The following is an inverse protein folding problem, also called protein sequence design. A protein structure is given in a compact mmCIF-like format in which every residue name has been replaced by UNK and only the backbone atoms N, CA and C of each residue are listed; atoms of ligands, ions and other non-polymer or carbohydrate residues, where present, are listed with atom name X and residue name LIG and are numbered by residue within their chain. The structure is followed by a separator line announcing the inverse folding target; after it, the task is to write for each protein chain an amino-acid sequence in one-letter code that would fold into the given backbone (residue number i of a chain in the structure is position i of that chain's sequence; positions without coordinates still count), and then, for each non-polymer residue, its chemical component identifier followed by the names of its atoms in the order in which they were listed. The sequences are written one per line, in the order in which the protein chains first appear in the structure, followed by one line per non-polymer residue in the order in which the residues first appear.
data_IF_851168303797
#
_entry.id   IF_851168303797
#
_cell.length_a   1.000
_cell.length_b   1.000
_cell.length_c   1.000
_cell.angle_alpha   90.00
_cell.angle_beta   90.00
_cell.angle_gamma   90.00
#
_symmetry.space_group_name_H-M   'P 1'
#
loop_
_entity.id
_entity.type
_entity.pdbx_description
1 polymer ?
2 non-polymer ?
3 non-polymer ?
4 water ?
#
# COMPACT_ATOMS: atom_id res chain seq x y z
N UNK A 4 24.43 -0.24 6.90
CA UNK A 4 25.89 -0.19 6.54
C UNK A 4 26.20 0.79 5.41
N UNK A 5 25.68 0.47 4.23
CA UNK A 5 25.88 1.22 2.99
C UNK A 5 25.67 2.74 3.12
N UNK A 6 26.61 3.52 2.57
CA UNK A 6 26.57 4.99 2.70
C UNK A 6 25.72 5.70 1.63
N UNK A 7 25.51 5.03 0.50
CA UNK A 7 24.67 5.58 -0.56
C UNK A 7 23.18 5.31 -0.28
N UNK A 8 22.32 6.27 -0.65
CA UNK A 8 20.88 6.08 -0.47
C UNK A 8 20.33 5.20 -1.57
N UNK A 9 19.77 4.07 -1.18
CA UNK A 9 19.21 3.09 -2.11
C UNK A 9 17.79 3.48 -2.47
N UNK A 10 17.61 3.91 -3.72
CA UNK A 10 16.30 4.33 -4.23
C UNK A 10 15.72 3.37 -5.23
N UNK A 11 14.40 3.27 -5.24
CA UNK A 11 13.68 2.47 -6.24
C UNK A 11 13.03 3.35 -7.29
N UNK A 12 13.25 2.98 -8.55
CA UNK A 12 12.62 3.63 -9.69
C UNK A 12 11.68 2.62 -10.35
N UNK A 13 10.39 2.93 -10.40
CA UNK A 13 9.43 1.98 -10.96
C UNK A 13 8.14 2.63 -11.47
N UNK A 14 7.59 2.05 -12.53
CA UNK A 14 6.23 2.35 -12.95
C UNK A 14 5.42 1.05 -12.92
N UNK A 15 4.21 1.10 -12.37
CA UNK A 15 3.36 -0.07 -12.25
C UNK A 15 1.90 0.31 -12.37
N UNK A 16 1.06 -0.67 -12.71
CA UNK A 16 -0.37 -0.42 -12.91
C UNK A 16 -1.17 -0.59 -11.63
N UNK A 17 -2.48 -0.74 -11.77
CA UNK A 17 -3.38 -0.93 -10.63
C UNK A 17 -3.21 -2.27 -9.93
N UNK A 18 -2.54 -3.20 -10.59
CA UNK A 18 -2.30 -4.53 -10.03
C UNK A 18 -0.82 -4.83 -9.86
N UNK A 19 -0.01 -3.77 -9.85
CA UNK A 19 1.45 -3.88 -9.70
C UNK A 19 2.15 -4.55 -10.89
N UNK A 20 1.52 -4.58 -12.05
CA UNK A 20 2.18 -5.09 -13.24
C UNK A 20 3.25 -4.09 -13.64
N UNK A 21 4.40 -4.63 -14.03
CA UNK A 21 5.51 -3.81 -14.49
C UNK A 21 6.06 -4.35 -15.79
N UNK A 22 5.75 -5.61 -16.10
CA UNK A 22 6.29 -6.26 -17.30
C UNK A 22 5.34 -7.19 -18.03
N UNK A 23 5.46 -7.17 -19.36
CA UNK A 23 4.73 -8.07 -20.25
C UNK A 23 5.67 -8.59 -21.34
N UNK A 24 5.87 -9.91 -21.37
CA UNK A 24 6.72 -10.57 -22.37
C UNK A 24 8.05 -9.84 -22.56
N UNK A 25 8.76 -9.70 -21.45
CA UNK A 25 10.05 -9.04 -21.39
C UNK A 25 10.05 -7.64 -22.05
N UNK A 26 8.97 -6.92 -21.80
CA UNK A 26 8.76 -5.62 -22.41
C UNK A 26 7.78 -4.82 -21.57
N UNK A 27 7.86 -3.50 -21.63
CA UNK A 27 6.88 -2.62 -20.99
C UNK A 27 5.50 -2.75 -21.63
N UNK A 28 4.44 -2.86 -20.81
CA UNK A 28 3.08 -3.01 -21.33
C UNK A 28 2.43 -1.73 -21.87
N UNK A 29 3.15 -0.61 -21.85
CA UNK A 29 2.59 0.69 -22.24
C UNK A 29 3.65 1.61 -22.83
N UNK A 30 3.21 2.59 -23.61
CA UNK A 30 4.14 3.59 -24.15
C UNK A 30 3.80 4.97 -23.61
N UNK A 31 4.72 5.50 -22.80
CA UNK A 31 4.57 6.78 -22.13
C UNK A 31 5.89 7.57 -22.09
N UNK A 32 6.30 8.15 -23.24
CA UNK A 32 7.55 8.93 -23.30
C UNK A 32 7.73 10.04 -22.25
N UNK A 33 6.64 10.65 -21.78
CA UNK A 33 6.70 11.70 -20.78
C UNK A 33 7.13 11.16 -19.41
N UNK A 34 6.70 9.94 -19.12
CA UNK A 34 7.09 9.25 -17.90
C UNK A 34 8.58 8.93 -17.95
N UNK A 35 9.06 8.53 -19.13
CA UNK A 35 10.47 8.28 -19.33
C UNK A 35 11.29 9.56 -19.26
N UNK A 36 10.68 10.69 -19.65
CA UNK A 36 11.35 11.97 -19.50
C UNK A 36 11.50 12.33 -18.02
N UNK A 37 10.49 11.98 -17.23
CA UNK A 37 10.57 12.16 -15.79
C UNK A 37 11.64 11.26 -15.19
N UNK A 38 11.69 10.01 -15.65
CA UNK A 38 12.71 9.06 -15.19
C UNK A 38 14.10 9.57 -15.52
N UNK A 39 14.28 10.00 -16.77
CA UNK A 39 15.55 10.56 -17.23
C UNK A 39 15.94 11.78 -16.41
N UNK A 40 14.95 12.62 -16.07
CA UNK A 40 15.15 13.84 -15.28
C UNK A 40 15.57 13.53 -13.85
N UNK A 41 14.84 12.63 -13.20
CA UNK A 41 15.09 12.25 -11.82
C UNK A 41 16.42 11.52 -11.64
N UNK A 42 16.79 10.70 -12.63
CA UNK A 42 17.96 9.83 -12.50
C UNK A 42 19.28 10.38 -13.04
N UNK A 43 19.24 11.55 -13.68
CA UNK A 43 20.42 12.11 -14.36
C UNK A 43 21.63 12.20 -13.43
N UNK A 44 22.77 11.70 -13.90
CA UNK A 44 24.01 11.75 -13.11
C UNK A 44 24.02 10.80 -11.92
N UNK A 45 23.29 9.70 -12.03
CA UNK A 45 23.24 8.70 -10.96
C UNK A 45 23.36 7.29 -11.53
N UNK A 46 23.85 6.35 -10.70
CA UNK A 46 23.89 4.93 -11.06
C UNK A 46 22.51 4.34 -11.32
N UNK A 47 22.41 3.54 -12.37
CA UNK A 47 21.22 2.76 -12.64
C UNK A 47 21.57 1.31 -12.44
N UNK A 48 20.81 0.64 -11.59
CA UNK A 48 21.05 -0.76 -11.30
C UNK A 48 19.99 -1.63 -11.97
N UNK A 49 20.44 -2.46 -12.89
CA UNK A 49 19.51 -3.21 -13.73
C UNK A 49 19.80 -4.70 -13.76
N UNK A 50 18.75 -5.51 -13.58
CA UNK A 50 18.84 -6.95 -13.80
C UNK A 50 19.16 -7.18 -15.25
N UNK A 51 19.98 -8.19 -15.53
CA UNK A 51 20.42 -8.49 -16.90
C UNK A 51 19.27 -8.50 -17.93
N UNK A 52 18.13 -9.08 -17.56
CA UNK A 52 16.98 -9.15 -18.47
C UNK A 52 16.41 -7.76 -18.73
N UNK A 53 16.37 -6.94 -17.69
CA UNK A 53 15.98 -5.54 -17.84
C UNK A 53 16.92 -4.81 -18.79
N UNK A 54 18.23 -4.91 -18.56
CA UNK A 54 19.15 -4.19 -19.43
C UNK A 54 19.00 -4.61 -20.89
N UNK A 55 18.98 -5.92 -21.14
CA UNK A 55 18.95 -6.42 -22.51
C UNK A 55 17.70 -6.05 -23.29
N UNK A 56 16.58 -5.88 -22.57
CA UNK A 56 15.34 -5.33 -23.13
C UNK A 56 15.54 -3.88 -23.54
N UNK A 57 16.25 -3.12 -22.70
CA UNK A 57 16.63 -1.74 -23.03
C UNK A 57 17.66 -1.71 -24.16
N UNK A 58 18.48 -2.75 -24.26
CA UNK A 58 19.32 -2.98 -25.45
C UNK A 58 20.63 -2.23 -25.52
N UNK A 59 20.67 -1.02 -24.96
CA UNK A 59 21.91 -0.23 -24.97
C UNK A 59 22.11 0.62 -23.71
N UNK A 60 23.36 1.10 -23.47
CA UNK A 60 23.62 1.99 -22.35
C UNK A 60 22.79 3.26 -22.41
N UNK A 61 22.41 3.78 -21.26
CA UNK A 61 21.70 5.05 -21.17
C UNK A 61 22.61 6.20 -20.71
N UNK A 62 22.63 7.30 -21.48
CA UNK A 62 23.58 8.41 -21.35
C UNK A 62 23.56 9.14 -20.00
N UNK A 63 24.72 9.62 -19.58
CA UNK A 63 24.83 10.50 -18.40
C UNK A 63 24.53 9.85 -17.06
N UNK A 64 24.56 8.52 -17.04
CA UNK A 64 24.30 7.74 -15.83
C UNK A 64 25.22 6.53 -15.83
N UNK A 65 25.71 6.13 -14.65
CA UNK A 65 26.45 4.87 -14.50
C UNK A 65 25.50 3.71 -14.77
N UNK A 66 25.85 2.86 -15.72
CA UNK A 66 25.01 1.72 -16.01
C UNK A 66 25.60 0.46 -15.40
N UNK A 67 24.83 -0.17 -14.53
CA UNK A 67 25.28 -1.34 -13.81
C UNK A 67 24.35 -2.53 -13.99
N UNK A 68 24.90 -3.61 -14.50
CA UNK A 68 24.13 -4.79 -14.85
C UNK A 68 24.39 -5.93 -13.88
N UNK A 69 23.28 -6.47 -13.38
CA UNK A 69 23.33 -7.54 -12.40
C UNK A 69 23.07 -8.88 -13.07
N UNK A 70 24.06 -9.77 -12.99
CA UNK A 70 23.98 -11.09 -13.59
C UNK A 70 24.87 -12.08 -12.83
N UNK A 71 24.48 -13.35 -12.85
CA UNK A 71 25.29 -14.40 -12.26
C UNK A 71 26.37 -14.85 -13.24
N UNK A 72 26.17 -14.52 -14.50
CA UNK A 72 27.13 -14.80 -15.57
C UNK A 72 28.46 -14.07 -15.34
N UNK A 73 29.47 -14.83 -14.93
CA UNK A 73 30.77 -14.26 -14.62
C UNK A 73 31.56 -13.85 -15.87
N UNK A 74 31.21 -14.41 -17.03
CA UNK A 74 31.88 -14.06 -18.27
C UNK A 74 31.29 -12.86 -18.99
N UNK A 75 30.21 -12.30 -18.42
CA UNK A 75 29.41 -11.26 -19.09
C UNK A 75 30.02 -9.86 -19.10
N UNK A 76 30.10 -9.28 -20.30
CA UNK A 76 30.63 -7.92 -20.50
C UNK A 76 29.77 -7.11 -21.47
N UNK A 77 29.69 -5.80 -21.27
CA UNK A 77 28.99 -4.85 -22.17
C UNK A 77 29.76 -3.53 -22.19
N UNK A 78 29.92 -2.94 -23.36
CA UNK A 78 30.64 -1.67 -23.53
C UNK A 78 29.96 -0.50 -22.80
N UNK A 79 30.77 0.30 -22.10
CA UNK A 79 30.26 1.46 -21.37
C UNK A 79 29.29 1.11 -20.24
N UNK A 80 29.27 -0.16 -19.87
CA UNK A 80 28.49 -0.64 -18.75
C UNK A 80 29.41 -1.33 -17.76
N UNK A 81 28.95 -1.44 -16.52
CA UNK A 81 29.69 -2.14 -15.49
C UNK A 81 28.86 -3.33 -15.02
N UNK A 82 29.52 -4.44 -14.75
CA UNK A 82 28.82 -5.68 -14.42
C UNK A 82 29.10 -6.09 -12.97
N UNK A 83 28.03 -6.23 -12.19
CA UNK A 83 28.12 -6.74 -10.83
C UNK A 83 27.41 -8.09 -10.74
N UNK A 84 27.77 -8.90 -9.74
CA UNK A 84 27.21 -10.24 -9.64
C UNK A 84 26.54 -10.50 -8.27
N UNK A 85 26.53 -9.48 -7.42
CA UNK A 85 25.92 -9.57 -6.10
C UNK A 85 25.61 -8.19 -5.52
N UNK A 86 24.62 -8.13 -4.66
CA UNK A 86 24.25 -6.90 -3.98
C UNK A 86 25.49 -6.19 -3.42
N UNK A 87 26.35 -6.95 -2.75
CA UNK A 87 27.54 -6.40 -2.13
C UNK A 87 28.49 -5.82 -3.16
N UNK A 88 28.71 -6.57 -4.25
CA UNK A 88 29.55 -6.09 -5.34
C UNK A 88 29.05 -4.77 -5.93
N UNK A 89 27.75 -4.54 -5.86
CA UNK A 89 27.17 -3.25 -6.23
C UNK A 89 27.51 -2.18 -5.20
N UNK A 90 27.33 -2.50 -3.92
CA UNK A 90 27.64 -1.58 -2.84
C UNK A 90 29.10 -1.16 -2.90
N UNK A 91 29.95 -2.08 -3.36
CA UNK A 91 31.36 -1.82 -3.59
C UNK A 91 31.57 -0.81 -4.72
N UNK A 92 30.95 -1.09 -5.87
CA UNK A 92 31.04 -0.20 -7.00
C UNK A 92 30.44 1.16 -6.72
N UNK A 93 29.57 1.23 -5.72
CA UNK A 93 28.84 2.45 -5.38
C UNK A 93 29.20 3.04 -4.03
N UNK A 94 30.33 2.61 -3.47
CA UNK A 94 30.66 2.97 -2.10
C UNK A 94 30.77 4.48 -1.87
N UNK A 95 30.98 5.24 -2.94
CA UNK A 95 31.15 6.69 -2.85
C UNK A 95 30.06 7.48 -3.58
N UNK A 96 28.93 6.83 -3.82
CA UNK A 96 27.77 7.46 -4.46
C UNK A 96 26.84 8.05 -3.42
N UNK A 97 26.16 9.13 -3.77
CA UNK A 97 25.21 9.75 -2.86
C UNK A 97 23.86 9.02 -2.89
N UNK A 98 23.39 8.69 -4.08
CA UNK A 98 22.14 7.98 -4.27
C UNK A 98 22.24 7.06 -5.49
N UNK A 99 21.58 5.90 -5.40
CA UNK A 99 21.60 4.91 -6.47
C UNK A 99 20.19 4.44 -6.82
N UNK A 100 19.94 4.20 -8.11
CA UNK A 100 18.61 3.83 -8.55
C UNK A 100 18.52 2.39 -9.04
N UNK A 101 17.83 1.60 -8.22
CA UNK A 101 17.46 0.25 -8.56
C UNK A 101 16.37 0.38 -9.59
N UNK A 102 16.62 -0.18 -10.76
CA UNK A 102 15.87 0.15 -11.94
C UNK A 102 15.07 -1.03 -12.48
N UNK A 103 15.29 -2.21 -11.91
CA UNK A 103 14.51 -3.40 -12.27
C UNK A 103 15.30 -4.49 -12.97
N UNK A 104 14.64 -5.59 -13.35
CA UNK A 104 13.21 -5.78 -13.14
C UNK A 104 12.87 -6.42 -11.81
N UNK A 105 11.86 -7.29 -11.81
CA UNK A 105 11.31 -7.85 -10.57
C UNK A 105 12.32 -8.61 -9.73
N UNK A 106 13.10 -9.49 -10.36
CA UNK A 106 14.12 -10.25 -9.64
C UNK A 106 15.11 -9.33 -8.96
N UNK A 107 15.48 -8.26 -9.66
CA UNK A 107 16.39 -7.26 -9.11
C UNK A 107 15.70 -6.39 -8.06
N UNK A 108 14.40 -6.13 -8.21
CA UNK A 108 13.64 -5.47 -7.14
C UNK A 108 13.64 -6.34 -5.87
N UNK A 109 13.33 -7.64 -6.02
CA UNK A 109 13.36 -8.61 -4.89
C UNK A 109 14.69 -8.59 -4.17
N UNK A 110 15.76 -8.73 -4.95
CA UNK A 110 17.13 -8.71 -4.45
C UNK A 110 17.42 -7.54 -3.51
N UNK A 111 17.04 -6.32 -3.90
CA UNK A 111 17.35 -5.14 -3.11
C UNK A 111 16.25 -4.70 -2.13
N UNK A 112 15.14 -5.43 -2.11
CA UNK A 112 14.01 -5.15 -1.22
C UNK A 112 14.41 -4.71 0.20
N UNK A 113 15.26 -5.48 0.89
CA UNK A 113 15.62 -5.09 2.27
C UNK A 113 16.51 -3.85 2.44
N UNK A 114 16.84 -3.14 1.36
CA UNK A 114 17.77 -2.01 1.48
C UNK A 114 17.19 -0.66 1.08
N UNK A 115 15.95 -0.65 0.62
CA UNK A 115 15.32 0.54 0.06
C UNK A 115 15.04 1.65 1.10
N UNK A 116 15.47 2.86 0.78
CA UNK A 116 15.25 4.05 1.62
C UNK A 116 14.13 4.88 1.08
N UNK A 117 14.18 5.10 -0.24
CA UNK A 117 13.30 6.03 -0.93
C UNK A 117 12.71 5.33 -2.15
N UNK A 118 11.53 5.77 -2.55
CA UNK A 118 10.73 5.01 -3.49
C UNK A 118 9.99 5.90 -4.48
N UNK A 119 10.51 5.99 -5.70
CA UNK A 119 9.91 6.79 -6.77
C UNK A 119 9.03 5.89 -7.65
N UNK A 120 7.73 5.93 -7.40
CA UNK A 120 6.82 4.97 -8.03
C UNK A 120 5.75 5.68 -8.83
N UNK A 121 5.68 5.33 -10.12
CA UNK A 121 4.64 5.87 -10.99
C UNK A 121 3.47 4.89 -11.03
N UNK A 122 2.30 5.39 -10.64
CA UNK A 122 1.09 4.59 -10.58
C UNK A 122 0.23 4.94 -11.77
N UNK A 123 -0.12 3.91 -12.56
CA UNK A 123 -0.92 4.08 -13.76
C UNK A 123 -2.30 3.51 -13.54
N UNK A 124 -3.31 4.27 -13.96
CA UNK A 124 -4.70 3.92 -13.70
C UNK A 124 -5.31 3.15 -14.86
N UNK A 125 -4.91 1.89 -14.96
CA UNK A 125 -5.29 0.99 -16.04
C UNK A 125 -4.87 -0.42 -15.62
N UNK A 126 -5.59 -1.43 -16.11
CA UNK A 126 -5.27 -2.82 -15.78
C UNK A 126 -4.69 -3.56 -17.00
N UNK A 127 -3.37 -3.56 -17.10
CA UNK A 127 -2.67 -4.20 -18.22
C UNK A 127 -2.59 -5.71 -18.05
N UNK A 128 -2.52 -6.42 -19.18
CA UNK A 128 -2.15 -7.83 -19.18
C UNK A 128 -0.62 -7.87 -19.01
N UNK A 129 -0.15 -8.62 -18.02
CA UNK A 129 1.28 -8.72 -17.75
C UNK A 129 1.72 -9.96 -16.99
N UNK A 130 3.00 -10.25 -17.09
CA UNK A 130 3.59 -11.44 -16.46
C UNK A 130 4.51 -11.09 -15.29
N UNK A 131 5.02 -9.87 -15.29
CA UNK A 131 5.98 -9.43 -14.28
C UNK A 131 5.37 -8.35 -13.40
N UNK A 132 5.58 -8.49 -12.10
CA UNK A 132 4.98 -7.62 -11.09
C UNK A 132 6.01 -6.93 -10.19
N UNK A 133 5.59 -5.82 -9.61
CA UNK A 133 6.34 -5.16 -8.55
C UNK A 133 5.97 -5.85 -7.23
N UNK A 134 6.99 -6.29 -6.46
CA UNK A 134 6.80 -7.06 -5.22
C UNK A 134 5.90 -6.36 -4.21
N UNK A 135 5.08 -7.14 -3.50
CA UNK A 135 4.31 -6.60 -2.38
C UNK A 135 5.25 -5.99 -1.33
N UNK A 136 4.78 -4.95 -0.65
CA UNK A 136 5.63 -4.28 0.33
C UNK A 136 4.95 -3.93 1.62
N UNK A 137 5.71 -4.14 2.70
CA UNK A 137 5.34 -3.67 4.01
C UNK A 137 5.57 -2.16 4.11
N UNK A 138 4.50 -1.39 4.20
CA UNK A 138 4.60 0.06 4.16
C UNK A 138 4.70 0.72 5.53
N UNK A 139 4.79 -0.10 6.57
CA UNK A 139 5.08 0.36 7.94
C UNK A 139 6.36 1.19 7.90
N UNK A 140 6.31 2.38 8.51
CA UNK A 140 7.44 3.31 8.55
C UNK A 140 7.68 4.09 7.27
N UNK A 141 6.86 3.84 6.26
CA UNK A 141 6.94 4.58 5.03
C UNK A 141 5.93 5.71 5.02
N UNK A 142 6.31 6.83 4.42
CA UNK A 142 5.49 8.01 4.34
C UNK A 142 5.50 8.50 2.90
N UNK A 143 4.34 8.83 2.36
CA UNK A 143 4.25 9.47 1.05
C UNK A 143 4.61 10.93 1.23
N UNK A 144 5.59 11.40 0.48
CA UNK A 144 6.07 12.77 0.64
C UNK A 144 5.78 13.63 -0.57
N UNK A 145 5.29 13.01 -1.63
CA UNK A 145 5.08 13.68 -2.92
C UNK A 145 4.14 12.89 -3.82
N UNK A 146 3.28 13.62 -4.52
CA UNK A 146 2.36 13.06 -5.52
C UNK A 146 1.90 14.15 -6.50
N UNK A 147 1.92 13.82 -7.79
CA UNK A 147 1.51 14.76 -8.86
C UNK A 147 1.02 14.03 -10.11
N UNK A 148 -0.05 14.54 -10.73
CA UNK A 148 -0.57 14.01 -12.00
C UNK A 148 0.49 14.05 -13.10
N UNK A 149 0.65 12.94 -13.81
CA UNK A 149 1.51 12.92 -15.00
C UNK A 149 0.81 13.62 -16.15
N UNK A 150 1.50 13.76 -17.29
CA UNK A 150 0.91 14.39 -18.48
C UNK A 150 0.13 13.37 -19.31
N UNK A 151 -1.18 13.59 -19.44
CA UNK A 151 -1.99 12.77 -20.34
C UNK A 151 -2.25 13.55 -21.60
N UNK A 152 -1.98 12.93 -22.73
CA UNK A 152 -2.27 13.51 -24.04
C UNK A 152 -2.31 12.43 -25.11
N UNK A 153 -2.18 12.84 -26.37
CA UNK A 153 -2.19 11.90 -27.49
C UNK A 153 -1.04 10.91 -27.43
N UNK A 154 0.13 11.39 -27.04
CA UNK A 154 1.34 10.56 -26.97
C UNK A 154 1.43 9.79 -25.66
N UNK A 155 0.68 10.22 -24.66
CA UNK A 155 0.65 9.54 -23.35
C UNK A 155 -0.81 9.30 -22.96
N UNK A 156 -1.43 8.26 -23.56
CA UNK A 156 -2.87 8.02 -23.56
C UNK A 156 -3.49 7.45 -22.27
N UNK A 157 -2.78 7.51 -21.14
CA UNK A 157 -3.27 6.95 -19.88
C UNK A 157 -3.22 7.96 -18.74
N UNK A 158 -4.00 7.73 -17.68
CA UNK A 158 -3.89 8.55 -16.47
C UNK A 158 -2.87 7.93 -15.50
N UNK A 159 -1.86 8.71 -15.15
CA UNK A 159 -0.86 8.23 -14.19
C UNK A 159 -0.42 9.31 -13.22
N UNK A 160 0.13 8.86 -12.09
CA UNK A 160 0.59 9.77 -11.06
C UNK A 160 2.00 9.43 -10.59
N UNK A 161 2.78 10.46 -10.30
CA UNK A 161 4.12 10.30 -9.74
C UNK A 161 4.07 10.33 -8.23
N UNK A 162 4.41 9.21 -7.59
CA UNK A 162 4.44 9.14 -6.14
C UNK A 162 5.87 8.95 -5.66
N UNK A 163 6.23 9.62 -4.57
CA UNK A 163 7.51 9.39 -3.91
C UNK A 163 7.27 9.10 -2.42
N UNK A 164 7.92 8.04 -1.93
CA UNK A 164 7.83 7.63 -0.54
C UNK A 164 9.20 7.56 0.12
N UNK A 165 9.25 7.86 1.41
CA UNK A 165 10.48 7.77 2.19
C UNK A 165 10.25 6.91 3.42
N UNK A 166 11.19 6.01 3.68
CA UNK A 166 11.17 5.20 4.89
C UNK A 166 11.73 6.05 6.02
N UNK A 167 11.00 6.11 7.14
CA UNK A 167 11.49 6.83 8.32
C UNK A 167 12.57 5.95 8.98
N UNK A 168 13.78 6.03 8.41
CA UNK A 168 14.90 5.05 8.57
C UNK A 168 14.60 3.81 9.42
N UNK B 4 -3.30 -8.66 28.04
CA UNK B 4 -3.79 -10.07 28.13
C UNK B 4 -3.85 -10.77 26.79
N UNK B 5 -4.80 -10.32 25.96
CA UNK B 5 -5.09 -10.88 24.64
C UNK B 5 -3.86 -11.01 23.72
N UNK B 6 -3.79 -12.14 23.03
CA UNK B 6 -2.62 -12.54 22.23
C UNK B 6 -2.73 -12.08 20.78
N UNK B 7 -3.96 -11.82 20.33
CA UNK B 7 -4.20 -11.29 19.00
C UNK B 7 -4.07 -9.76 18.98
N UNK B 8 -3.56 -9.22 17.88
CA UNK B 8 -3.42 -7.79 17.72
C UNK B 8 -4.77 -7.20 17.35
N UNK B 9 -5.30 -6.36 18.24
CA UNK B 9 -6.60 -5.73 18.01
C UNK B 9 -6.46 -4.48 17.15
N UNK B 10 -6.97 -4.59 15.92
CA UNK B 10 -6.89 -3.50 14.93
C UNK B 10 -8.24 -2.85 14.66
N UNK B 11 -8.21 -1.56 14.39
CA UNK B 11 -9.40 -0.81 14.00
C UNK B 11 -9.41 -0.52 12.51
N UNK B 12 -10.53 -0.83 11.88
CA UNK B 12 -10.73 -0.50 10.48
C UNK B 12 -11.88 0.52 10.37
N UNK B 13 -11.58 1.67 9.78
CA UNK B 13 -12.54 2.77 9.76
C UNK B 13 -12.30 3.81 8.67
N UNK B 14 -13.40 4.34 8.15
CA UNK B 14 -13.38 5.49 7.27
C UNK B 14 -14.23 6.57 7.92
N UNK B 15 -13.72 7.80 7.94
CA UNK B 15 -14.42 8.91 8.57
C UNK B 15 -14.08 10.22 7.86
N UNK B 16 -14.95 11.23 8.02
CA UNK B 16 -14.77 12.51 7.36
C UNK B 16 -13.99 13.53 8.20
N UNK B 17 -14.05 14.80 7.81
CA UNK B 17 -13.39 15.91 8.53
C UNK B 17 -13.89 16.10 9.96
N UNK B 18 -15.06 15.55 10.28
CA UNK B 18 -15.65 15.73 11.61
C UNK B 18 -15.97 14.40 12.28
N UNK B 19 -15.28 13.35 11.82
CA UNK B 19 -15.38 12.03 12.42
C UNK B 19 -16.68 11.30 12.10
N UNK B 20 -17.45 11.80 11.13
CA UNK B 20 -18.66 11.12 10.72
C UNK B 20 -18.32 9.79 10.08
N UNK B 21 -19.03 8.74 10.47
CA UNK B 21 -18.87 7.43 9.87
C UNK B 21 -20.20 6.85 9.41
N UNK B 22 -21.29 7.41 9.92
CA UNK B 22 -22.62 6.87 9.61
C UNK B 22 -23.70 7.92 9.44
N UNK B 23 -24.57 7.65 8.48
CA UNK B 23 -25.77 8.44 8.24
C UNK B 23 -26.95 7.51 8.03
N UNK B 24 -27.98 7.67 8.84
CA UNK B 24 -29.20 6.85 8.77
C UNK B 24 -28.93 5.37 8.53
N UNK B 25 -28.13 4.80 9.43
CA UNK B 25 -27.77 3.39 9.38
C UNK B 25 -27.17 2.97 8.02
N UNK B 26 -26.45 3.90 7.41
CA UNK B 26 -25.78 3.65 6.15
C UNK B 26 -24.56 4.55 6.00
N UNK B 27 -23.64 4.17 5.12
CA UNK B 27 -22.47 4.98 4.79
C UNK B 27 -22.85 6.24 4.04
N UNK B 28 -22.28 7.38 4.43
CA UNK B 28 -22.62 8.67 3.81
C UNK B 28 -22.00 8.93 2.44
N UNK B 29 -21.22 7.99 1.91
CA UNK B 29 -20.48 8.18 0.66
C UNK B 29 -20.31 6.85 -0.08
N UNK B 30 -20.04 6.93 -1.38
CA UNK B 30 -19.77 5.74 -2.18
C UNK B 30 -18.36 5.78 -2.76
N UNK B 31 -17.50 4.87 -2.31
CA UNK B 31 -16.09 4.82 -2.67
C UNK B 31 -15.62 3.38 -2.81
N UNK B 32 -15.87 2.74 -3.97
CA UNK B 32 -15.56 1.30 -4.15
C UNK B 32 -14.07 0.99 -3.97
N UNK B 33 -13.23 1.95 -4.29
CA UNK B 33 -11.77 1.81 -4.20
C UNK B 33 -11.30 1.70 -2.75
N UNK B 34 -11.97 2.44 -1.88
CA UNK B 34 -11.73 2.39 -0.44
C UNK B 34 -12.12 1.02 0.08
N UNK B 35 -13.25 0.50 -0.40
CA UNK B 35 -13.68 -0.84 -0.06
C UNK B 35 -12.71 -1.91 -0.56
N UNK B 36 -12.13 -1.68 -1.73
CA UNK B 36 -11.13 -2.59 -2.30
C UNK B 36 -9.85 -2.60 -1.44
N UNK B 37 -9.52 -1.44 -0.88
CA UNK B 37 -8.45 -1.32 0.12
C UNK B 37 -8.79 -2.08 1.39
N UNK B 38 -10.03 -1.94 1.85
CA UNK B 38 -10.52 -2.63 3.04
C UNK B 38 -10.46 -4.13 2.84
N UNK B 39 -10.97 -4.58 1.70
CA UNK B 39 -10.99 -5.99 1.33
C UNK B 39 -9.57 -6.55 1.28
N UNK B 40 -8.64 -5.76 0.73
CA UNK B 40 -7.24 -6.16 0.60
C UNK B 40 -6.56 -6.29 1.96
N UNK B 41 -6.67 -5.25 2.78
CA UNK B 41 -6.07 -5.18 4.12
C UNK B 41 -6.61 -6.27 5.05
N UNK B 42 -7.89 -6.59 4.95
CA UNK B 42 -8.55 -7.48 5.91
C UNK B 42 -8.64 -8.95 5.52
N UNK B 43 -8.22 -9.29 4.30
CA UNK B 43 -8.41 -10.66 3.78
C UNK B 43 -7.81 -11.72 4.66
N UNK B 44 -8.58 -12.77 4.94
CA UNK B 44 -8.13 -13.87 5.78
C UNK B 44 -8.00 -13.50 7.24
N UNK B 45 -8.81 -12.55 7.68
CA UNK B 45 -8.82 -12.14 9.08
C UNK B 45 -10.23 -11.90 9.58
N UNK B 46 -10.45 -12.07 10.90
CA UNK B 46 -11.76 -11.82 11.49
C UNK B 46 -12.22 -10.36 11.40
N UNK B 47 -13.49 -10.21 11.07
CA UNK B 47 -14.19 -8.94 11.08
C UNK B 47 -15.09 -8.93 12.29
N UNK B 48 -14.95 -7.91 13.12
CA UNK B 48 -15.79 -7.81 14.31
C UNK B 48 -16.73 -6.64 14.16
N UNK B 49 -18.02 -6.94 14.13
CA UNK B 49 -18.99 -5.90 13.87
C UNK B 49 -20.20 -5.91 14.79
N UNK B 50 -20.62 -4.72 15.19
CA UNK B 50 -21.84 -4.52 15.93
C UNK B 50 -23.02 -4.96 15.09
N UNK B 51 -24.03 -5.51 15.75
CA UNK B 51 -25.19 -6.08 15.08
C UNK B 51 -25.81 -5.13 14.03
N UNK B 52 -25.88 -3.84 14.36
CA UNK B 52 -26.44 -2.86 13.45
C UNK B 52 -25.55 -2.67 12.22
N UNK B 53 -24.23 -2.70 12.43
CA UNK B 53 -23.24 -2.66 11.36
C UNK B 53 -23.44 -3.86 10.44
N UNK B 54 -23.49 -5.07 11.01
CA UNK B 54 -23.64 -6.27 10.19
C UNK B 54 -24.89 -6.21 9.32
N UNK B 55 -26.02 -5.86 9.95
CA UNK B 55 -27.33 -5.90 9.26
C UNK B 55 -27.49 -4.89 8.13
N UNK B 56 -26.84 -3.74 8.24
CA UNK B 56 -26.70 -2.80 7.13
C UNK B 56 -25.88 -3.41 5.99
N UNK B 57 -24.82 -4.15 6.34
CA UNK B 57 -24.03 -4.94 5.36
C UNK B 57 -24.86 -6.08 4.77
N UNK B 58 -25.78 -6.63 5.58
CA UNK B 58 -26.81 -7.56 5.09
C UNK B 58 -26.39 -9.00 4.84
N UNK B 59 -25.12 -9.20 4.53
CA UNK B 59 -24.60 -10.49 4.06
C UNK B 59 -23.23 -10.78 4.68
N UNK B 60 -22.89 -12.07 4.91
CA UNK B 60 -21.50 -12.40 5.25
C UNK B 60 -20.51 -11.94 4.18
N UNK B 61 -19.30 -11.57 4.59
CA UNK B 61 -18.27 -11.15 3.65
C UNK B 61 -17.21 -12.26 3.47
N UNK B 62 -16.95 -12.65 2.20
CA UNK B 62 -16.11 -13.82 1.87
C UNK B 62 -14.64 -13.75 2.33
N UNK B 63 -14.09 -14.92 2.68
CA UNK B 63 -12.67 -15.08 2.99
C UNK B 63 -12.19 -14.46 4.30
N UNK B 64 -13.13 -14.15 5.19
CA UNK B 64 -12.84 -13.62 6.52
C UNK B 64 -13.83 -14.21 7.47
N UNK B 65 -13.41 -14.45 8.72
CA UNK B 65 -14.37 -14.83 9.76
C UNK B 65 -15.27 -13.64 10.06
N UNK B 66 -16.58 -13.88 10.02
CA UNK B 66 -17.54 -12.84 10.36
C UNK B 66 -18.07 -13.01 11.76
N UNK B 67 -17.82 -12.03 12.62
CA UNK B 67 -18.27 -12.11 14.00
C UNK B 67 -19.16 -10.93 14.39
N UNK B 68 -20.37 -11.26 14.86
CA UNK B 68 -21.40 -10.28 15.16
C UNK B 68 -21.58 -10.11 16.66
N UNK B 69 -21.52 -8.85 17.10
CA UNK B 69 -21.67 -8.52 18.51
C UNK B 69 -23.07 -8.01 18.82
N UNK B 70 -23.75 -8.74 19.71
CA UNK B 70 -25.12 -8.45 20.10
C UNK B 70 -25.36 -8.92 21.53
N UNK B 71 -26.29 -8.27 22.21
CA UNK B 71 -26.75 -8.75 23.51
C UNK B 71 -27.83 -9.82 23.34
N UNK B 72 -28.41 -9.88 22.15
CA UNK B 72 -29.44 -10.85 21.81
C UNK B 72 -28.89 -12.28 21.85
N UNK B 73 -29.24 -13.01 22.92
CA UNK B 73 -28.79 -14.39 23.11
C UNK B 73 -29.37 -15.39 22.09
N UNK B 74 -30.53 -15.07 21.53
CA UNK B 74 -31.16 -15.95 20.57
C UNK B 74 -30.67 -15.75 19.15
N UNK B 75 -29.78 -14.77 18.96
CA UNK B 75 -29.35 -14.28 17.65
C UNK B 75 -28.44 -15.24 16.86
N UNK B 76 -28.83 -15.60 15.64
CA UNK B 76 -28.04 -16.49 14.78
C UNK B 76 -28.09 -16.07 13.31
N UNK B 77 -27.00 -16.30 12.58
CA UNK B 77 -26.98 -16.09 11.13
C UNK B 77 -25.96 -17.00 10.45
N UNK B 78 -26.32 -17.51 9.28
CA UNK B 78 -25.53 -18.52 8.57
C UNK B 78 -24.15 -18.01 8.17
N UNK B 79 -23.12 -18.84 8.42
CA UNK B 79 -21.75 -18.52 8.03
C UNK B 79 -21.16 -17.37 8.82
N UNK B 80 -21.85 -17.04 9.92
CA UNK B 80 -21.44 -15.99 10.84
C UNK B 80 -21.31 -16.57 12.23
N UNK B 81 -20.51 -15.92 13.05
CA UNK B 81 -20.36 -16.30 14.45
C UNK B 81 -20.87 -15.16 15.32
N UNK B 82 -21.58 -15.50 16.39
CA UNK B 82 -22.19 -14.52 17.26
C UNK B 82 -21.52 -14.49 18.64
N UNK B 83 -21.01 -13.32 19.02
CA UNK B 83 -20.48 -13.12 20.37
C UNK B 83 -21.32 -12.07 21.08
N UNK B 84 -21.23 -12.08 22.41
CA UNK B 84 -22.09 -11.24 23.25
C UNK B 84 -21.28 -10.32 24.16
N UNK B 85 -19.96 -10.45 24.11
CA UNK B 85 -19.08 -9.66 24.96
C UNK B 85 -17.65 -9.62 24.43
N UNK B 86 -16.94 -8.56 24.79
CA UNK B 86 -15.52 -8.40 24.45
C UNK B 86 -14.75 -9.70 24.68
N UNK B 87 -14.92 -10.29 25.85
CA UNK B 87 -14.19 -11.48 26.21
C UNK B 87 -14.59 -12.65 25.35
N UNK B 88 -15.89 -12.82 25.14
CA UNK B 88 -16.36 -13.90 24.29
C UNK B 88 -15.72 -13.82 22.91
N UNK B 89 -15.39 -12.59 22.48
CA UNK B 89 -14.66 -12.36 21.23
C UNK B 89 -13.22 -12.81 21.36
N UNK B 90 -12.55 -12.37 22.43
CA UNK B 90 -11.18 -12.77 22.70
C UNK B 90 -11.06 -14.28 22.76
N UNK B 91 -12.10 -14.95 23.26
CA UNK B 91 -12.13 -16.40 23.29
C UNK B 91 -12.26 -17.01 21.90
N UNK B 92 -13.16 -16.48 21.09
CA UNK B 92 -13.34 -16.96 19.73
C UNK B 92 -12.13 -16.63 18.85
N UNK B 93 -11.29 -15.71 19.32
CA UNK B 93 -10.12 -15.29 18.56
C UNK B 93 -8.81 -15.55 19.28
N UNK B 94 -8.87 -16.45 20.28
CA UNK B 94 -7.72 -16.92 21.06
C UNK B 94 -6.45 -17.17 20.23
N UNK B 95 -6.64 -17.69 19.03
CA UNK B 95 -5.54 -18.17 18.21
C UNK B 95 -5.34 -17.37 16.93
N UNK B 96 -5.86 -16.15 16.91
CA UNK B 96 -5.74 -15.27 15.75
C UNK B 96 -4.53 -14.34 15.87
N UNK B 97 -3.93 -14.00 14.73
CA UNK B 97 -2.78 -13.10 14.68
C UNK B 97 -3.22 -11.65 14.88
N UNK B 98 -4.22 -11.25 14.09
CA UNK B 98 -4.77 -9.91 14.12
C UNK B 98 -6.27 -9.98 13.86
N UNK B 99 -7.05 -9.14 14.54
CA UNK B 99 -8.48 -9.04 14.24
C UNK B 99 -8.93 -7.61 13.98
N UNK B 100 -9.99 -7.49 13.18
CA UNK B 100 -10.43 -6.20 12.69
C UNK B 100 -11.78 -5.79 13.24
N UNK B 101 -11.72 -4.86 14.19
CA UNK B 101 -12.90 -4.19 14.71
C UNK B 101 -13.40 -3.31 13.58
N UNK B 102 -14.63 -3.60 13.16
CA UNK B 102 -15.14 -3.12 11.90
C UNK B 102 -16.26 -2.11 12.10
N UNK B 103 -16.74 -1.97 13.34
CA UNK B 103 -17.79 -1.00 13.63
C UNK B 103 -19.14 -1.60 13.98
N UNK B 104 -20.14 -0.75 14.18
CA UNK B 104 -20.00 0.70 14.11
C UNK B 104 -19.56 1.34 15.41
N UNK B 105 -20.12 2.51 15.72
CA UNK B 105 -19.63 3.35 16.81
C UNK B 105 -19.71 2.69 18.19
N UNK B 106 -20.85 2.08 18.51
CA UNK B 106 -20.99 1.38 19.80
C UNK B 106 -19.93 0.30 19.96
N UNK B 107 -19.65 -0.42 18.87
CA UNK B 107 -18.63 -1.46 18.91
C UNK B 107 -17.23 -0.87 18.91
N UNK B 108 -17.05 0.29 18.28
CA UNK B 108 -15.78 1.00 18.41
C UNK B 108 -15.54 1.41 19.87
N UNK B 109 -16.58 1.97 20.51
CA UNK B 109 -16.51 2.33 21.93
C UNK B 109 -16.13 1.14 22.80
N UNK B 110 -16.86 0.05 22.60
CA UNK B 110 -16.64 -1.21 23.29
C UNK B 110 -15.17 -1.60 23.35
N UNK B 111 -14.51 -1.57 22.20
CA UNK B 111 -13.15 -2.05 22.05
C UNK B 111 -12.07 -0.97 22.20
N UNK B 112 -12.48 0.27 22.44
CA UNK B 112 -11.53 1.38 22.52
C UNK B 112 -10.30 1.11 23.43
N UNK B 113 -10.51 0.56 24.65
CA UNK B 113 -9.36 0.31 25.52
C UNK B 113 -8.37 -0.78 25.05
N UNK B 114 -8.62 -1.36 23.88
CA UNK B 114 -7.90 -2.56 23.46
C UNK B 114 -7.09 -2.41 22.17
N UNK B 115 -7.25 -1.26 21.51
CA UNK B 115 -6.63 -1.00 20.20
C UNK B 115 -5.11 -0.95 20.24
N UNK B 116 -4.50 -1.72 19.33
CA UNK B 116 -3.04 -1.72 19.17
C UNK B 116 -2.68 -0.92 17.91
N UNK B 117 -3.41 -1.20 16.82
CA UNK B 117 -3.14 -0.62 15.50
C UNK B 117 -4.43 -0.04 14.91
N UNK B 118 -4.27 0.98 14.06
CA UNK B 118 -5.41 1.77 13.63
C UNK B 118 -5.33 2.15 12.14
N UNK B 119 -6.14 1.47 11.33
CA UNK B 119 -6.24 1.75 9.91
C UNK B 119 -7.41 2.69 9.64
N UNK B 120 -7.10 3.96 9.46
CA UNK B 120 -8.14 4.97 9.37
C UNK B 120 -8.10 5.74 8.05
N UNK B 121 -9.22 5.73 7.34
CA UNK B 121 -9.33 6.45 6.09
C UNK B 121 -9.95 7.81 6.37
N UNK B 122 -9.22 8.86 6.01
CA UNK B 122 -9.67 10.23 6.24
C UNK B 122 -10.15 10.85 4.94
N UNK B 123 -11.40 11.31 4.95
CA UNK B 123 -12.05 11.87 3.76
C UNK B 123 -12.20 13.38 3.91
N UNK B 124 -11.80 14.13 2.88
CA UNK B 124 -11.79 15.58 2.95
C UNK B 124 -13.08 16.17 2.41
N UNK B 125 -14.11 16.08 3.23
CA UNK B 125 -15.47 16.50 2.90
C UNK B 125 -16.26 16.47 4.20
N UNK B 126 -17.23 17.38 4.34
CA UNK B 126 -18.04 17.42 5.53
C UNK B 126 -19.42 16.86 5.25
N UNK B 127 -19.59 15.57 5.52
CA UNK B 127 -20.88 14.89 5.33
C UNK B 127 -21.89 15.20 6.44
N UNK B 128 -23.18 15.16 6.10
CA UNK B 128 -24.24 15.17 7.09
C UNK B 128 -24.32 13.73 7.63
N UNK B 129 -24.26 13.59 8.96
CA UNK B 129 -24.26 12.27 9.59
C UNK B 129 -24.75 12.23 11.02
N UNK B 130 -25.14 11.04 11.46
CA UNK B 130 -25.59 10.82 12.83
C UNK B 130 -24.63 9.97 13.68
N UNK B 131 -23.76 9.20 13.02
CA UNK B 131 -22.82 8.30 13.70
C UNK B 131 -21.39 8.81 13.54
N UNK B 132 -20.65 8.80 14.63
CA UNK B 132 -19.30 9.33 14.66
C UNK B 132 -18.27 8.33 15.19
N UNK B 133 -17.02 8.50 14.76
CA UNK B 133 -15.90 7.77 15.34
C UNK B 133 -15.49 8.46 16.63
N UNK B 134 -15.40 7.69 17.74
CA UNK B 134 -15.14 8.28 19.06
C UNK B 134 -13.83 9.06 19.14
N UNK B 135 -13.83 10.13 19.94
CA UNK B 135 -12.62 10.91 20.19
C UNK B 135 -11.51 10.03 20.77
N UNK B 136 -10.26 10.34 20.43
CA UNK B 136 -9.15 9.50 20.84
C UNK B 136 -7.93 10.24 21.40
N UNK B 137 -7.43 9.73 22.53
CA UNK B 137 -6.18 10.19 23.10
C UNK B 137 -5.03 9.59 22.29
N UNK B 138 -4.32 10.47 21.59
CA UNK B 138 -3.27 10.04 20.66
C UNK B 138 -1.86 9.95 21.27
N UNK B 139 -1.75 10.19 22.57
CA UNK B 139 -0.48 10.00 23.26
C UNK B 139 -0.10 8.53 23.15
N UNK B 140 1.18 8.27 22.88
CA UNK B 140 1.68 6.91 22.65
C UNK B 140 1.42 6.40 21.24
N UNK B 141 0.62 7.14 20.48
CA UNK B 141 0.33 6.77 19.09
C UNK B 141 1.29 7.44 18.13
N UNK B 142 1.66 6.70 17.08
CA UNK B 142 2.59 7.17 16.08
C UNK B 142 1.98 6.85 14.72
N UNK B 143 1.98 7.84 13.81
CA UNK B 143 1.59 7.60 12.43
C UNK B 143 2.73 6.87 11.73
N UNK B 144 2.43 5.72 11.15
CA UNK B 144 3.47 4.90 10.52
C UNK B 144 3.31 4.84 9.00
N UNK B 145 2.17 5.31 8.51
CA UNK B 145 1.85 5.24 7.08
C UNK B 145 0.76 6.22 6.67
N UNK B 146 0.89 6.74 5.44
CA UNK B 146 -0.07 7.68 4.88
C UNK B 146 0.11 7.76 3.36
N UNK B 147 -0.99 7.62 2.62
CA UNK B 147 -0.99 7.83 1.15
C UNK B 147 -2.36 8.22 0.60
N UNK B 148 -2.35 9.05 -0.44
CA UNK B 148 -3.58 9.49 -1.10
C UNK B 148 -4.34 8.32 -1.73
N UNK B 149 -5.66 8.28 -1.52
CA UNK B 149 -6.53 7.30 -2.14
C UNK B 149 -6.77 7.65 -3.60
N UNK B 150 -7.49 6.80 -4.33
CA UNK B 150 -7.76 7.05 -5.73
C UNK B 150 -9.00 7.94 -5.88
N UNK B 151 -8.81 9.11 -6.48
CA UNK B 151 -9.94 9.98 -6.84
C UNK B 151 -10.21 9.85 -8.34
N UNK B 152 -11.46 9.54 -8.69
CA UNK B 152 -11.89 9.59 -10.09
C UNK B 152 -13.41 9.75 -10.18
N UNK B 153 -13.96 9.32 -11.31
CA UNK B 153 -15.39 9.37 -11.58
C UNK B 153 -16.17 8.49 -10.61
N UNK B 154 -15.65 7.29 -10.35
CA UNK B 154 -16.29 6.32 -9.43
C UNK B 154 -16.03 6.62 -7.94
N UNK B 155 -14.98 7.41 -7.66
CA UNK B 155 -14.59 7.76 -6.30
C UNK B 155 -14.41 9.28 -6.22
N UNK B 156 -15.52 10.01 -6.11
CA UNK B 156 -15.55 11.46 -6.37
C UNK B 156 -15.04 12.37 -5.25
N UNK B 157 -14.28 11.82 -4.30
CA UNK B 157 -13.80 12.59 -3.15
C UNK B 157 -12.29 12.45 -2.94
N UNK B 158 -11.71 13.40 -2.20
CA UNK B 158 -10.31 13.31 -1.81
C UNK B 158 -10.20 12.63 -0.45
N UNK B 159 -9.46 11.53 -0.40
CA UNK B 159 -9.25 10.79 0.83
C UNK B 159 -7.83 10.29 0.97
N UNK B 160 -7.45 10.00 2.22
CA UNK B 160 -6.13 9.52 2.56
C UNK B 160 -6.20 8.27 3.45
N UNK B 161 -5.35 7.27 3.15
CA UNK B 161 -5.18 6.12 4.03
C UNK B 161 -4.11 6.41 5.10
N UNK B 162 -4.52 6.44 6.36
CA UNK B 162 -3.59 6.58 7.48
C UNK B 162 -3.53 5.30 8.29
N UNK B 163 -2.33 4.94 8.74
CA UNK B 163 -2.15 3.81 9.68
C UNK B 163 -1.33 4.26 10.90
N UNK B 164 -1.84 3.93 12.09
CA UNK B 164 -1.21 4.30 13.36
C UNK B 164 -0.93 3.08 14.23
N UNK B 165 0.15 3.15 14.99
CA UNK B 165 0.47 2.13 15.97
C UNK B 165 0.68 2.76 17.33
N UNK B 166 0.12 2.12 18.34
CA UNK B 166 0.32 2.49 19.73
C UNK B 166 1.65 1.91 20.19
N UNK B 167 2.53 2.76 20.71
CA UNK B 167 3.80 2.33 21.29
C UNK B 167 3.49 1.59 22.58
N UNK B 168 3.09 0.33 22.42
CA UNK B 168 2.31 -0.45 23.41
C UNK B 168 2.06 0.14 24.82
#
# INVERSE_FOLDING_TARGET
HHHHHHMRVSFMVAMDENRVIGKDNNLPWRLPSELQYVKKTTMGHPLIMGRKNYEAIGRPLPGRRNIIVTRNEGYHVEGCEVAHSVEEVFELCKNEEEIFIFGGAQIFDLFLPYVDKLYITKIHHAFEGDTFFPEMDMTNWKEVFVEKGLTDEKNPYTYYYHVYEKQQ
HHHHHHMRVSFMVAMDENRVIGKDNNLPWRLPSELQYVKKTTMGHPLIMGRKNYEAIGRPLPGRRNIIVTRNEGYHVEGCEVAHSVEEVFELCKNEEEIFIFGGAQIFDLFLPYVDKLYITKIHHAFEGDTFFPEMDMTNWKEVFVEKGLTDEKNPYTYYYHVYEKQQ
#
